data_IF_830524853229
#
_entry.id   IF_830524853229
#
_cell.length_a   1.000
_cell.length_b   1.000
_cell.length_c   1.000
_cell.angle_alpha   90.00
_cell.angle_beta   90.00
_cell.angle_gamma   90.00
#
_symmetry.space_group_name_H-M   'P 1'
#
loop_
_entity.id
_entity.type
_entity.pdbx_description
1 polymer ?
#
# COMPACT_ATOMS: atom_id res chain seq x y z
N UNK A 1 -16.76 -10.30 0.29
CA UNK A 1 -17.19 -9.25 1.10
C UNK A 1 -18.38 -8.09 -0.10
N UNK A 2 -19.14 -7.80 0.36
CA UNK A 2 -19.42 -6.97 -0.35
C UNK A 2 -18.65 -5.54 -0.12
N UNK A 3 -18.63 -4.90 -1.37
CA UNK A 3 -18.37 -3.72 -1.05
C UNK A 3 -19.04 -2.85 -1.62
N UNK A 4 -19.22 -1.87 -0.65
CA UNK A 4 -20.23 -0.76 -0.77
C UNK A 4 -19.66 0.51 -1.31
N UNK A 5 -20.87 0.77 -2.94
CA UNK A 5 -20.02 1.21 -3.90
C UNK A 5 -20.03 3.10 -3.73
N UNK A 6 -20.74 3.43 -2.64
CA UNK A 6 -20.84 4.75 -2.34
C UNK A 6 -19.35 5.09 -1.32
N UNK A 7 -18.92 4.54 -0.60
CA UNK A 7 -18.34 3.94 0.11
C UNK A 7 -16.89 3.92 -0.46
N UNK A 8 -16.76 2.88 -1.49
CA UNK A 8 -15.48 2.75 -2.54
C UNK A 8 -15.33 3.79 -3.51
N UNK A 9 -16.06 4.85 -4.02
CA UNK A 9 -16.09 6.04 -4.72
C UNK A 9 -15.87 7.21 -3.72
N UNK A 10 -16.04 6.93 -2.00
CA UNK A 10 -15.86 8.44 -1.44
C UNK A 10 -14.19 8.00 -1.01
N UNK A 11 -13.67 6.62 -0.61
CA UNK A 11 -12.13 6.44 -0.49
C UNK A 11 -11.52 6.60 -1.56
N UNK A 12 -11.41 6.31 -2.87
CA UNK A 12 -11.25 6.76 -4.16
C UNK A 12 -11.14 8.24 -4.59
N UNK A 13 -12.28 8.84 -4.40
CA UNK A 13 -12.55 10.48 -3.99
C UNK A 13 -11.20 10.81 -3.54
N UNK A 14 -10.51 10.76 -2.63
CA UNK A 14 -9.42 11.29 -1.31
C UNK A 14 -8.26 11.04 -1.76
N UNK A 15 -7.98 9.78 -2.50
CA UNK A 15 -6.39 10.15 -3.35
C UNK A 15 -6.39 10.81 -4.35
N UNK A 16 -7.75 11.00 -5.12
CA UNK A 16 -7.40 12.50 -6.06
C UNK A 16 -7.05 13.73 -5.59
N UNK A 17 -8.05 13.90 -4.63
CA UNK A 17 -7.45 15.19 -3.69
C UNK A 17 -6.19 15.31 -2.92
N UNK A 18 -5.35 14.09 -2.28
CA UNK A 18 -4.30 14.38 -2.40
C UNK A 18 -3.39 14.52 -3.21
N UNK A 19 -3.57 13.65 -4.17
CA UNK A 19 -2.85 13.79 -5.80
C UNK A 19 -2.62 15.32 -6.53
N UNK A 20 -3.59 15.93 -5.99
CA UNK A 20 -3.54 17.20 -6.79
C UNK A 20 -2.62 18.52 -6.28
N UNK A 21 -2.48 17.88 -4.93
CA UNK A 21 -1.21 18.82 -4.21
C UNK A 21 0.10 17.43 -3.18
N UNK A 22 1.22 17.34 -4.06
CA UNK A 22 1.76 16.41 -3.70
C UNK A 22 3.37 17.54 -3.18
N UNK A 23 2.56 18.38 -2.24
CA UNK A 23 3.68 19.06 -1.21
C UNK A 23 3.88 19.15 -0.18
N UNK A 24 4.88 19.33 0.46
CA UNK A 24 4.79 19.59 1.85
C UNK A 24 4.55 20.52 2.23
N UNK A 25 3.47 21.34 2.24
CA UNK A 25 2.82 22.45 2.75
C UNK A 25 1.93 22.54 3.99
N UNK A 26 1.16 23.36 4.35
CA UNK A 26 -0.02 23.05 5.25
C UNK A 26 -1.04 22.43 4.25
N UNK A 27 -1.30 22.93 3.47
CA UNK A 27 -2.30 22.98 2.47
C UNK A 27 -2.59 21.32 2.11
N UNK A 28 -1.70 20.66 1.76
CA UNK A 28 -1.03 19.23 1.48
C UNK A 28 -1.23 18.67 3.04
N UNK A 29 -0.97 18.85 3.85
CA UNK A 29 -1.57 18.40 5.11
C UNK A 29 -2.40 18.01 5.65
N UNK A 30 -4.01 19.40 5.46
CA UNK A 30 -5.00 19.51 5.73
C UNK A 30 -5.34 18.50 4.51
N UNK A 31 -5.27 18.45 3.43
CA UNK A 31 -6.00 17.37 2.34
C UNK A 31 -5.43 15.87 2.73
N UNK A 32 -3.93 15.97 3.22
CA UNK A 32 -4.14 14.46 3.78
C UNK A 32 -4.95 14.27 4.81
N UNK A 33 -5.16 14.78 5.97
CA UNK A 33 -5.96 14.62 7.16
C UNK A 33 -7.18 14.54 6.82
N UNK A 34 -7.59 15.22 5.78
CA UNK A 34 -9.14 15.06 5.28
C UNK A 34 -9.70 13.80 4.67
N UNK A 35 -8.47 13.54 3.65
CA UNK A 35 -8.46 11.96 3.62
C UNK A 35 -8.65 10.80 4.26
N UNK A 36 -7.63 11.25 4.72
CA UNK A 36 -7.49 10.37 6.49
C UNK A 36 -9.03 9.82 7.21
N UNK A 37 -9.64 10.97 7.43
CA UNK A 37 -11.05 10.95 8.13
C UNK A 37 -12.07 10.23 7.09
N UNK A 38 -12.06 10.97 6.47
CA UNK A 38 -13.27 10.32 4.81
C UNK A 38 -13.20 8.90 5.11
N UNK A 39 -11.85 8.43 4.70
CA UNK A 39 -11.82 7.05 4.54
C UNK A 39 -11.71 5.97 5.74
N UNK A 40 -11.67 6.79 7.03
CA UNK A 40 -12.67 6.34 8.07
C UNK A 40 -14.07 6.33 8.46
N UNK A 41 -14.48 7.24 7.63
CA UNK A 41 -16.11 7.41 7.51
C UNK A 41 -16.54 6.42 6.11
N UNK A 42 -15.86 6.11 5.25
CA UNK A 42 -16.07 5.02 4.41
C UNK A 42 -15.87 4.06 4.67
N UNK A 43 -15.00 3.63 5.52
CA UNK A 43 -15.33 2.25 6.30
C UNK A 43 -16.12 1.95 7.09
N UNK A 44 -16.93 3.12 7.87
CA UNK A 44 -18.39 2.93 8.56
C UNK A 44 -18.97 2.72 7.60
N UNK A 45 -19.19 3.41 6.89
CA UNK A 45 -20.36 3.12 5.83
C UNK A 45 -20.59 1.47 5.14
N UNK A 46 -19.28 1.00 4.93
CA UNK A 46 -19.24 -0.44 4.22
C UNK A 46 -19.44 -1.19 5.08
N UNK A 47 -19.50 -0.72 6.40
CA UNK A 47 -19.39 -1.68 7.73
C UNK A 47 -17.76 -2.78 7.56
N UNK A 48 -16.97 -2.44 7.02
CA UNK A 48 -15.81 -3.28 7.15
C UNK A 48 -14.69 -1.73 6.49
N UNK A 49 -13.27 -2.52 6.94
CA UNK A 49 -12.13 -2.21 5.85
C UNK A 49 -11.83 -1.75 4.66
N UNK A 50 -12.50 -2.83 4.00
CA UNK A 50 -12.71 -2.68 2.30
C UNK A 50 -12.63 -1.46 1.71
N UNK A 51 -13.13 -0.61 1.56
CA UNK A 51 -12.83 0.55 0.68
C UNK A 51 -11.60 1.40 1.10
N UNK A 52 -10.56 0.94 2.16
CA UNK A 52 -9.09 1.66 2.39
C UNK A 52 -8.86 0.52 2.53
N UNK A 53 -8.53 -0.97 2.50
CA UNK A 53 -7.69 -1.90 3.11
C UNK A 53 -8.06 -2.70 1.92
N UNK A 54 -6.89 -3.45 1.58
CA UNK A 54 -6.47 -4.16 0.47
C UNK A 54 -5.68 -5.09 0.39
N UNK A 55 -4.88 -6.10 -0.77
CA UNK A 55 -3.60 -6.68 -0.61
C UNK A 55 -2.12 -5.87 -0.08
N UNK A 56 -2.58 -4.71 -0.45
CA UNK A 56 -1.63 -3.91 0.22
C UNK A 56 -1.40 -3.49 1.93
N UNK A 57 -2.58 -3.76 2.38
CA UNK A 57 -2.42 -4.46 3.90
C UNK A 57 -2.36 -5.23 4.57
N UNK A 58 -3.25 -6.35 3.81
CA UNK A 58 -2.38 -7.62 3.93
C UNK A 58 -0.83 -8.28 4.09
N UNK A 59 -0.26 -7.38 3.50
CA UNK A 59 1.39 -7.61 3.29
C UNK A 59 1.83 -7.02 4.72
N UNK A 60 1.63 -5.55 4.71
CA UNK A 60 1.29 -5.14 5.78
C UNK A 60 1.83 -5.60 7.20
N UNK A 61 0.34 -6.11 7.39
CA UNK A 61 -0.09 -6.92 8.40
C UNK A 61 0.77 -8.12 9.03
N UNK A 62 0.82 -8.90 7.10
CA UNK A 62 1.95 -10.26 7.22
C UNK A 62 3.46 -10.17 7.53
N UNK A 63 3.49 -8.62 7.23
CA UNK A 63 5.56 -7.96 8.33
C UNK A 63 5.17 -8.03 9.60
N UNK A 64 4.27 -7.39 10.10
CA UNK A 64 3.47 -7.16 11.53
C UNK A 64 4.25 -8.37 12.24
N UNK A 65 3.44 -9.55 11.29
CA UNK A 65 3.18 -10.88 12.56
C UNK A 65 5.02 -11.40 11.49
N UNK A 66 5.76 -11.01 10.61
CA UNK A 66 6.68 -12.42 10.52
C UNK A 66 7.89 -11.64 10.50
N UNK A 67 8.13 -9.84 10.74
CA UNK A 67 9.73 -9.52 10.37
C UNK A 67 9.75 -9.12 12.10
N UNK A 68 11.16 -9.08 11.80
CA UNK A 68 11.47 -9.08 13.38
C UNK A 68 11.85 -7.50 13.80
N UNK A 69 11.78 -6.76 13.02
CA UNK A 69 11.22 -5.45 13.48
C UNK A 69 10.51 -4.68 12.00
N UNK A 70 9.12 -4.82 12.61
CA UNK A 70 8.52 -4.12 11.30
C UNK A 70 8.58 -2.80 11.33
N UNK A 71 8.04 -1.99 10.62
CA UNK A 71 7.94 -0.61 10.04
C UNK A 71 6.92 0.23 10.61
N UNK A 72 7.09 1.66 10.19
CA UNK A 72 5.67 2.27 10.73
C UNK A 72 4.53 1.80 9.83
N UNK A 73 3.42 1.97 10.04
CA UNK A 73 2.23 1.03 8.93
C UNK A 73 1.95 1.83 7.76
N UNK A 74 2.13 3.23 8.19
CA UNK A 74 1.96 3.87 6.79
C UNK A 74 2.96 4.05 5.50
N UNK A 75 4.30 3.37 5.96
CA UNK A 75 5.17 2.99 5.27
C UNK A 75 5.46 1.81 4.85
N UNK A 76 4.83 0.47 5.26
CA UNK A 76 5.21 -0.77 5.32
C UNK A 76 3.57 -0.90 4.10
N UNK A 77 2.43 -0.02 4.31
CA UNK A 77 1.28 0.00 3.33
C UNK A 77 1.87 0.75 1.82
N UNK A 78 2.62 1.76 2.02
CA UNK A 78 2.88 2.28 0.90
C UNK A 78 3.62 1.44 -0.07
N UNK A 79 4.84 1.00 0.09
CA UNK A 79 5.72 0.26 0.05
C UNK A 79 4.72 -1.18 -0.97
N UNK A 80 3.97 -1.65 0.15
CA UNK A 80 3.22 -2.78 -0.52
C UNK A 80 2.06 -1.77 -1.69
N UNK A 81 1.55 -0.74 -1.31
CA UNK A 81 0.59 -0.15 -2.61
C UNK A 81 1.30 -0.08 -3.78
N UNK A 82 2.70 0.19 -3.76
CA UNK A 82 3.21 0.40 -5.03
C UNK A 82 3.63 -1.16 -5.62
N UNK A 83 4.04 -1.84 -4.68
CA UNK A 83 4.04 -3.60 -5.33
C UNK A 83 2.88 -3.66 -5.74
N UNK A 84 1.75 -3.82 -5.46
CA UNK A 84 0.74 -4.33 -5.34
C UNK A 84 -0.44 -3.68 -6.99
N UNK A 85 0.45 -2.50 -6.81
CA UNK A 85 -0.08 -1.76 -8.28
C UNK A 85 0.63 -2.26 -9.40
N UNK A 86 1.93 -2.81 -9.44
CA UNK A 86 2.67 -3.31 -10.64
C UNK A 86 2.47 -5.24 -10.57
N UNK A 87 1.80 -5.39 -9.46
CA UNK A 87 1.14 -7.09 -9.89
C UNK A 87 -0.23 -7.18 -10.54
N UNK A 88 -0.90 -6.37 -10.40
CA UNK A 88 -1.98 -5.73 -10.27
C UNK A 88 -2.40 -4.98 -12.49
N UNK A 89 -1.07 -4.04 -12.55
CA UNK A 89 -0.92 -3.10 -13.62
C UNK A 89 -1.46 -2.28 -13.99
N UNK A 90 -1.91 -1.88 -12.74
CA UNK A 90 -2.86 -0.57 -12.75
C UNK A 90 -2.24 0.29 -12.07
N UNK A 91 -2.36 1.88 -12.05
CA UNK A 91 -2.00 2.80 -10.80
C UNK A 91 -0.56 3.14 -10.56
N UNK A 92 0.23 2.41 -11.27
CA UNK A 92 1.92 2.27 -11.22
C UNK A 92 2.49 3.35 -11.27
N UNK A 93 2.63 4.19 -12.20
CA UNK A 93 2.95 5.64 -12.69
C UNK A 93 2.63 6.72 -11.82
N UNK A 94 0.75 6.43 -11.45
CA UNK A 94 0.29 7.40 -10.76
C UNK A 94 1.17 7.56 -9.11
N UNK A 95 0.72 6.34 -9.10
CA UNK A 95 1.40 5.77 -7.04
C UNK A 95 2.99 6.14 -6.94
N UNK A 96 4.17 6.15 -8.34
CA UNK A 96 5.25 6.24 -7.98
C UNK A 96 5.47 8.08 -8.51
N UNK A 97 4.48 8.92 -9.27
CA UNK A 97 5.18 10.21 -9.22
C UNK A 97 4.69 11.19 -7.93
N UNK A 98 3.29 10.31 -7.28
CA UNK A 98 2.96 10.65 -6.04
C UNK A 98 4.20 10.50 -4.94
N UNK A 99 4.63 9.42 -4.83
CA UNK A 99 6.07 9.22 -4.01
C UNK A 99 7.13 9.65 -4.03
N UNK A 100 7.77 9.95 -5.70
CA UNK A 100 9.00 10.77 -6.31
C UNK A 100 8.58 12.52 -5.71
N UNK A 101 7.43 12.77 -5.80
CA UNK A 101 7.02 14.37 -5.57
C UNK A 101 7.00 14.58 -3.95
N UNK A 102 6.63 13.28 -3.58
CA UNK A 102 6.85 13.12 -2.08
C UNK A 102 7.98 13.25 -1.37
N UNK A 103 8.95 12.79 -2.03
CA UNK A 103 10.72 12.09 -1.07
C UNK A 103 9.96 10.95 -0.48
N UNK A 104 8.80 10.08 -0.95
CA UNK A 104 8.57 8.84 0.01
C UNK A 104 9.69 7.74 0.25
N UNK A 105 10.48 7.73 -0.65
CA UNK A 105 11.41 6.43 -0.51
C UNK A 105 12.92 7.31 0.31
N UNK A 106 13.16 8.10 0.53
CA UNK A 106 14.34 8.62 1.26
C UNK A 106 13.59 8.43 3.01
N UNK A 107 12.81 7.76 3.07
CA UNK A 107 11.96 7.67 4.20
C UNK A 107 12.95 6.00 4.58
N UNK A 108 13.49 5.28 3.60
CA UNK A 108 13.99 4.59 3.80
C UNK A 108 15.58 4.30 3.62
N UNK A 109 16.38 5.61 3.73
CA UNK A 109 17.64 5.96 2.94
C UNK A 109 18.87 5.29 4.35
N UNK A 110 18.45 5.28 5.66
CA UNK A 110 19.62 5.19 6.77
C UNK A 110 18.82 4.15 7.56
N UNK A 111 17.63 3.09 6.42
CA UNK A 111 17.52 1.78 7.39
C UNK A 111 16.43 1.18 6.02
N UNK A 112 17.49 0.49 4.89
CA UNK A 112 16.96 -0.29 3.92
C UNK A 112 15.72 -1.41 4.77
N UNK A 113 15.14 -2.08 3.84
CA UNK A 113 14.44 -3.04 3.90
C UNK A 113 14.44 -4.08 3.77
N UNK A 114 14.56 -5.51 3.99
CA UNK A 114 15.30 -6.64 4.18
C UNK A 114 14.66 -7.37 2.96
N UNK A 115 14.92 -7.83 2.09
CA UNK A 115 14.05 -8.45 1.05
C UNK A 115 13.39 -9.92 1.45
N UNK A 116 14.28 -10.44 2.56
CA UNK A 116 13.73 -11.86 2.70
C UNK A 116 12.97 -11.88 3.76
N UNK A 117 12.75 -10.84 4.70
CA UNK A 117 11.48 -10.49 5.34
C UNK A 117 9.91 -10.18 4.47
N UNK A 118 10.45 -9.62 3.81
CA UNK A 118 9.36 -9.11 2.60
C UNK A 118 8.35 -10.30 1.61
N UNK A 119 9.45 -11.36 1.38
CA UNK A 119 9.28 -12.23 0.79
C UNK A 119 8.34 -13.36 1.35
N UNK A 120 8.82 -13.60 3.02
CA UNK A 120 7.90 -14.40 4.03
C UNK A 120 6.66 -13.36 4.54
N UNK A 121 6.76 -12.35 4.71
CA UNK A 121 5.20 -11.75 4.38
C UNK A 121 4.49 -12.08 3.51
N UNK A 122 5.20 -11.77 2.25
CA UNK A 122 4.26 -11.98 0.94
C UNK A 122 3.66 -13.51 0.77
N UNK A 123 4.08 -14.24 1.64
CA UNK A 123 3.79 -15.80 1.54
C UNK A 123 2.63 -15.85 2.50
N UNK A 124 2.76 -15.06 3.74
CA UNK A 124 1.97 -15.53 4.88
C UNK A 124 0.67 -14.31 4.27
N UNK A 125 0.79 -13.18 3.47
CA UNK A 125 0.13 -12.46 3.05
C UNK A 125 -1.48 -12.90 3.47
N UNK A 126 -2.10 -13.81 2.16
CA UNK A 126 -2.74 -14.43 1.72
C UNK A 126 -3.76 -15.16 3.10
N UNK A 127 -3.19 -15.72 4.21
CA UNK A 127 -4.08 -15.87 4.67
C UNK A 127 -4.27 -15.16 5.96
N UNK A 128 -3.54 -13.73 5.88
CA UNK A 128 -4.04 -13.11 7.36
C UNK A 128 -5.43 -12.50 7.64
N UNK A 129 -5.98 -12.86 6.41
CA UNK A 129 -7.88 -12.62 6.45
C UNK A 129 -8.73 -13.72 5.80
N UNK A 130 -9.16 -14.24 6.27
CA UNK A 130 -10.32 -15.00 5.74
C UNK A 130 -11.22 -14.28 5.12
N UNK A 131 -11.94 -15.08 3.43
CA UNK A 131 -12.89 -14.23 2.95
C UNK A 131 -12.32 -12.99 2.36
N UNK A 132 -11.19 -13.06 2.08
CA UNK A 132 -10.61 -11.42 1.72
C UNK A 132 -10.12 -11.83 0.14
N UNK A 133 -10.71 -11.69 -0.55
CA UNK A 133 -10.27 -12.03 -1.79
C UNK A 133 -9.39 -11.04 -2.30
N UNK A 134 -8.23 -10.82 -2.76
CA UNK A 134 -7.24 -9.53 -3.94
C UNK A 134 -6.51 -10.25 -4.85
N UNK A 135 -5.68 -9.64 -5.24
CA UNK A 135 -5.28 -10.06 -6.44
C UNK A 135 -4.11 -11.38 -5.98
N UNK A 136 -3.57 -11.52 -4.62
CA UNK A 136 -2.82 -12.66 -4.24
C UNK A 136 -3.63 -13.51 -3.24
N UNK A 137 -4.82 -13.71 -3.44
CA UNK A 137 -6.16 -14.51 -3.80
C UNK A 137 -6.74 -15.00 -5.28
N UNK A 138 -6.54 -14.24 -6.42
CA UNK A 138 -6.72 -14.73 -7.72
C UNK A 138 -5.93 -15.35 -8.40
N UNK A 139 -4.46 -15.02 -8.21
CA UNK A 139 -3.47 -15.72 -8.87
C UNK A 139 -2.28 -15.94 -8.34
N UNK A 140 -1.16 -16.83 -8.67
CA UNK A 140 0.19 -17.49 -7.84
C UNK A 140 1.08 -15.38 -8.75
N UNK A 141 1.32 -15.23 -7.35
CA UNK A 141 2.56 -13.67 -7.84
C UNK A 141 3.48 -13.93 -7.53
N UNK A 142 4.33 -15.02 -6.89
CA UNK A 142 5.34 -15.28 -5.92
C UNK A 142 6.26 -14.93 -7.01
N UNK A 143 6.95 -15.40 -7.80
CA UNK A 143 7.71 -15.31 -8.96
C UNK A 143 8.13 -13.78 -9.32
N UNK A 144 6.81 -13.35 -9.68
CA UNK A 144 6.76 -11.74 -10.33
C UNK A 144 7.24 -10.71 -9.02
N UNK A 145 6.43 -10.94 -7.99
CA UNK A 145 6.71 -10.26 -6.63
C UNK A 145 8.45 -10.35 -6.13
N UNK A 146 8.98 -11.42 -6.62
CA UNK A 146 10.48 -11.74 -6.12
C UNK A 146 11.10 -10.85 -7.55
N UNK A 147 10.46 -10.85 -8.71
CA UNK A 147 11.40 -10.34 -9.90
C UNK A 147 11.49 -8.64 -9.71
N UNK A 148 10.05 -7.94 -9.25
CA UNK A 148 10.11 -6.78 -8.52
C UNK A 148 10.75 -6.11 -7.88
N UNK A 149 11.10 -7.31 -6.62
CA UNK A 149 12.16 -6.67 -5.80
C UNK A 149 13.53 -6.79 -6.14
N UNK A 150 13.59 -7.27 -6.88
CA UNK A 150 14.95 -7.66 -7.75
C UNK A 150 15.90 -6.68 -8.63
N UNK A 151 14.48 -6.36 -9.72
CA UNK A 151 14.64 -5.80 -11.08
C UNK A 151 13.80 -4.32 -11.35
N UNK A 152 13.66 -3.81 -10.39
CA UNK A 152 12.28 -2.48 -9.74
C UNK A 152 13.75 -1.52 -9.70
N UNK A 153 13.65 -0.87 -10.22
CA UNK A 153 14.48 0.62 -9.92
C UNK A 153 14.78 1.83 -8.58
N UNK A 154 12.79 1.58 -8.33
CA UNK A 154 12.59 2.14 -7.15
C UNK A 154 13.24 1.64 -5.75
N UNK A 155 12.54 -0.21 -6.58
CA UNK A 155 12.51 -0.64 -4.82
C UNK A 155 14.27 -1.20 -5.03
N UNK A 156 14.90 -1.56 -5.41
CA UNK A 156 16.33 -1.65 -5.57
C UNK A 156 16.65 -1.05 -4.71
N UNK A 157 16.41 0.44 -4.52
CA UNK A 157 17.34 1.63 -3.64
C UNK A 157 16.83 1.40 -2.21
N UNK A 158 15.26 0.64 -1.88
CA UNK A 158 15.42 1.17 -0.19
C UNK A 158 15.35 -0.29 -0.24
N UNK A 159 15.86 -1.72 -0.75
CA UNK A 159 15.92 -3.58 -0.32
C UNK A 159 17.12 -3.44 -0.55
N UNK A 160 17.86 -3.89 1.01
CA UNK A 160 18.62 -4.74 1.02
C UNK A 160 18.87 -6.71 1.24
#
# INVERSE_FOLDING_TARGET
TQIDDFAALLSDATVFQLQSQPKKNHESIRLLGTALMLNGIAMEICGSSRPASGSEHLLSHALDLTASKPRLHGLQVGVSTYIMSCLQGQGTERIANLFDATGFWSAFDDAPLLRSEWIRAFDVAPTVKQNFYTILSERDCSEEFKRLLNEDVRLQKIFC
#
